data_IF_250656812342
#
_entry.id   IF_250656812342
#
_cell.length_a   1.000
_cell.length_b   1.000
_cell.length_c   1.000
_cell.angle_alpha   90.00
_cell.angle_beta   90.00
_cell.angle_gamma   90.00
#
_symmetry.space_group_name_H-M   'P 1'
#
loop_
_entity.id
_entity.type
_entity.pdbx_description
1 polymer ?
#
# COMPACT_ATOMS: atom_id res chain seq x y z
N UNK A 1 11.50 -13.70 -10.66
CA UNK A 1 12.58 -13.38 -9.70
C UNK A 1 11.15 -12.71 -8.97
N UNK A 2 11.02 -12.54 -7.54
CA UNK A 2 10.32 -11.96 -6.87
C UNK A 2 10.84 -11.32 -5.65
N UNK A 3 10.54 -9.78 -5.40
CA UNK A 3 11.56 -8.96 -4.59
C UNK A 3 10.42 -8.43 -3.36
N UNK A 4 10.66 -8.33 -2.12
CA UNK A 4 9.58 -7.68 -1.22
C UNK A 4 10.08 -6.32 -0.78
N UNK A 5 10.45 -5.34 -1.27
CA UNK A 5 11.14 -3.94 -0.49
C UNK A 5 9.80 -3.14 0.18
N UNK A 6 10.86 -2.67 1.33
CA UNK A 6 10.04 -1.54 2.00
C UNK A 6 10.22 -0.34 1.59
N UNK A 7 9.56 0.73 0.52
CA UNK A 7 9.49 1.64 0.20
C UNK A 7 9.39 2.92 0.91
N UNK A 8 10.83 3.76 0.94
CA UNK A 8 10.53 4.47 2.09
C UNK A 8 9.97 6.25 1.27
N UNK A 9 9.75 6.81 2.16
CA UNK A 9 9.45 8.32 1.31
C UNK A 9 10.10 8.95 0.10
N UNK A 10 9.64 9.88 -0.45
CA UNK A 10 10.90 10.34 -1.81
C UNK A 10 11.10 9.42 -2.49
N UNK A 11 10.35 8.48 -2.57
CA UNK A 11 11.08 6.97 -3.63
C UNK A 11 9.32 7.11 -4.47
N UNK A 12 9.93 7.04 -5.85
CA UNK A 12 8.88 6.87 -7.05
C UNK A 12 8.71 4.86 -7.65
N UNK A 13 7.30 4.91 -7.70
CA UNK A 13 6.85 3.48 -8.07
C UNK A 13 7.19 3.07 -9.20
N UNK A 14 8.08 3.53 -9.97
CA UNK A 14 7.81 3.22 -11.42
C UNK A 14 9.59 2.91 -11.35
N UNK A 15 9.49 2.23 -12.84
CA UNK A 15 11.00 1.89 -13.38
C UNK A 15 11.97 2.45 -13.48
N UNK A 16 11.78 3.79 -13.89
CA UNK A 16 12.57 5.04 -14.19
C UNK A 16 11.92 6.48 -14.27
N UNK A 17 12.60 7.25 -14.17
CA UNK A 17 12.27 8.36 -14.12
C UNK A 17 12.75 9.94 -14.87
N UNK A 18 12.53 10.25 -15.54
CA UNK A 18 13.09 11.25 -17.07
C UNK A 18 13.24 12.55 -16.08
N UNK A 19 13.36 12.39 -15.06
CA UNK A 19 13.97 13.83 -14.11
C UNK A 19 14.90 13.03 -13.14
N UNK A 20 15.42 11.81 -13.22
CA UNK A 20 16.67 11.48 -12.27
C UNK A 20 16.06 11.40 -11.05
N UNK A 21 14.65 11.37 -10.58
CA UNK A 21 14.45 11.05 -9.22
C UNK A 21 14.33 9.70 -8.32
N UNK A 22 14.63 9.23 -7.08
CA UNK A 22 14.96 7.70 -7.12
C UNK A 22 13.91 7.44 -7.25
N UNK A 23 13.97 5.52 -7.72
CA UNK A 23 12.67 5.36 -7.98
C UNK A 23 12.45 3.81 -7.14
N UNK A 24 12.23 3.20 -6.84
CA UNK A 24 12.18 1.80 -6.40
C UNK A 24 12.80 0.85 -6.88
N UNK A 25 13.29 0.76 -8.22
CA UNK A 25 14.72 0.28 -8.83
C UNK A 25 15.83 0.27 -9.03
N UNK A 26 16.00 1.46 -8.35
CA UNK A 26 17.17 2.14 -7.78
C UNK A 26 17.53 1.79 -6.28
N UNK A 27 16.61 1.28 -5.29
CA UNK A 27 17.07 0.46 -4.28
C UNK A 27 17.63 -1.14 -4.62
N UNK A 28 17.39 -1.53 -5.26
CA UNK A 28 17.64 -2.51 -5.72
C UNK A 28 18.96 -3.23 -5.77
N UNK A 29 19.80 -2.48 -5.14
CA UNK A 29 21.00 -3.37 -5.12
C UNK A 29 21.68 -4.27 -5.56
N UNK A 30 22.43 -4.68 -6.99
CA UNK A 30 23.14 -5.62 -6.55
C UNK A 30 21.80 -7.12 -7.95
N UNK A 31 20.70 -6.25 -7.96
CA UNK A 31 19.83 -7.19 -8.44
C UNK A 31 20.01 -7.16 -10.23
N UNK A 32 20.33 -8.31 -11.09
CA UNK A 32 20.30 -8.12 -12.23
C UNK A 32 19.12 -8.11 -13.01
N UNK A 33 18.95 -8.67 -12.50
CA UNK A 33 17.27 -9.54 -13.35
C UNK A 33 16.24 -8.03 -13.71
N UNK A 34 15.77 -8.24 -15.09
CA UNK A 34 14.49 -7.47 -15.30
C UNK A 34 13.42 -7.67 -14.76
N UNK A 35 12.95 -5.75 -13.38
CA UNK A 35 11.74 -6.68 -12.61
C UNK A 35 11.48 -5.38 -12.50
N UNK A 36 10.14 -5.12 -12.31
CA UNK A 36 8.98 -3.79 -12.38
C UNK A 36 7.82 -4.29 -11.14
N UNK A 37 7.79 -2.86 -10.85
CA UNK A 37 6.82 -2.58 -9.33
C UNK A 37 5.40 -3.28 -9.44
N UNK A 38 4.90 -4.08 -8.97
CA UNK A 38 3.55 -4.32 -8.79
C UNK A 38 2.40 -3.39 -7.85
N UNK A 39 1.57 -2.57 -8.47
CA UNK A 39 1.18 -1.59 -8.02
C UNK A 39 1.87 -0.35 -8.24
N UNK A 40 1.42 0.20 -7.49
CA UNK A 40 1.71 1.86 -6.90
C UNK A 40 2.21 2.32 -5.36
N UNK A 41 3.01 2.80 -4.34
CA UNK A 41 2.52 3.70 -3.28
C UNK A 41 3.09 4.96 -4.06
N UNK A 42 2.11 6.11 -3.68
CA UNK A 42 2.49 7.61 -3.79
C UNK A 42 4.21 7.98 -3.13
N UNK A 43 4.76 9.06 -3.25
CA UNK A 43 6.15 9.59 -3.29
C UNK A 43 6.03 9.59 -2.13
N UNK A 44 5.05 10.20 -1.02
CA UNK A 44 5.08 10.30 0.38
C UNK A 44 4.29 8.96 1.13
N UNK A 45 4.02 7.90 0.34
CA UNK A 45 3.67 6.71 1.28
C UNK A 45 4.66 5.99 1.22
N UNK A 46 5.23 5.10 2.30
CA UNK A 46 5.84 4.00 2.54
C UNK A 46 5.42 2.67 2.68
N UNK A 47 6.42 1.96 2.53
CA UNK A 47 6.00 0.39 2.93
C UNK A 47 6.22 -0.80 2.17
N UNK A 48 5.64 -1.82 2.13
CA UNK A 48 5.66 -3.14 1.09
C UNK A 48 5.19 -2.87 -0.12
N UNK A 49 6.22 -2.79 -1.02
CA UNK A 49 5.87 -3.24 -2.56
C UNK A 49 6.83 -4.67 -2.85
N UNK A 50 5.94 -5.37 -3.94
CA UNK A 50 6.30 -6.29 -4.43
C UNK A 50 6.88 -5.81 -6.22
N UNK A 51 8.43 -6.79 -6.42
CA UNK A 51 8.82 -6.31 -7.84
C UNK A 51 8.75 -7.52 -8.36
N UNK A 52 8.86 -7.56 -9.58
CA UNK A 52 8.67 -9.18 -10.37
C UNK A 52 8.95 -8.69 -11.57
N UNK A 53 8.95 -9.87 -12.16
CA UNK A 53 9.10 -10.05 -13.83
C UNK A 53 7.73 -11.01 -14.35
N UNK A 54 7.77 -11.27 -13.02
CA UNK A 54 5.87 -12.10 -13.51
C UNK A 54 4.69 -11.81 -14.00
N UNK A 55 4.36 -11.42 -14.87
CA UNK A 55 3.24 -10.64 -15.66
C UNK A 55 1.79 -11.02 -15.04
N UNK A 56 1.87 -12.31 -14.80
CA UNK A 56 0.57 -12.79 -14.52
C UNK A 56 0.56 -12.69 -13.12
N UNK A 57 1.31 -12.67 -12.14
CA UNK A 57 1.12 -12.16 -10.81
C UNK A 57 0.86 -10.85 -10.90
N UNK A 58 1.83 -10.66 -11.30
CA UNK A 58 1.13 -8.67 -11.08
C UNK A 58 0.17 -8.27 -11.83
N UNK A 59 -0.26 -8.97 -12.90
CA UNK A 59 -1.19 -8.63 -12.99
C UNK A 59 -2.50 -9.12 -12.12
N UNK A 60 -2.64 -10.80 -11.55
CA UNK A 60 -3.67 -11.22 -10.60
C UNK A 60 -3.40 -10.25 -9.47
N UNK A 61 -2.42 -9.54 -8.90
CA UNK A 61 -2.05 -8.66 -7.85
C UNK A 61 -3.02 -7.16 -7.61
N UNK A 62 -2.92 -6.51 -8.86
CA UNK A 62 -3.69 -5.80 -9.45
C UNK A 62 -4.59 -5.51 -9.87
N UNK A 63 -4.99 -6.38 -10.99
CA UNK A 63 -6.26 -6.12 -11.25
C UNK A 63 -7.74 -6.31 -10.23
N UNK A 64 -8.59 -4.45 -10.81
CA UNK A 64 -9.56 -4.80 -9.74
C UNK A 64 -10.36 -5.38 -9.13
N UNK A 65 -11.01 -6.38 -10.03
CA UNK A 65 -11.91 -7.45 -9.72
C UNK A 65 -11.22 -8.82 -8.73
N UNK A 66 -10.06 -8.70 -8.70
CA UNK A 66 -9.52 -9.76 -7.93
C UNK A 66 -9.54 -9.37 -6.41
N UNK A 67 -9.43 -8.19 -6.38
CA UNK A 67 -10.02 -7.19 -4.52
C UNK A 67 -9.06 -8.24 -3.88
N UNK A 68 -7.43 -8.02 -4.26
CA UNK A 68 -6.70 -8.44 -2.93
C UNK A 68 -6.40 -7.29 -1.99
N UNK A 69 -6.69 -8.05 -0.40
CA UNK A 69 -6.47 -7.26 0.36
C UNK A 69 -5.23 -6.73 0.66
N UNK A 70 -4.80 -5.29 0.99
CA UNK A 70 -3.76 -4.32 1.19
C UNK A 70 -4.15 -3.55 2.74
N UNK A 71 -2.90 -4.05 3.61
CA UNK A 71 -3.33 -3.40 4.76
C UNK A 71 -2.30 -2.15 4.83
N UNK A 72 -2.83 -1.14 5.61
CA UNK A 72 -2.24 -0.21 5.32
C UNK A 72 -2.48 0.53 7.37
N UNK A 73 -1.59 0.72 7.73
CA UNK A 73 -0.74 1.66 9.15
C UNK A 73 -1.23 3.47 8.87
N UNK A 74 -2.24 3.87 9.25
CA UNK A 74 -2.40 5.33 8.82
C UNK A 74 -2.57 5.99 10.25
N UNK A 75 -1.45 7.28 10.32
CA UNK A 75 -1.98 8.29 11.43
C UNK A 75 -2.95 9.67 10.76
N UNK A 76 -3.75 9.85 11.51
CA UNK A 76 -4.45 10.75 10.63
C UNK A 76 -4.75 12.31 11.55
N UNK A 77 -5.12 13.11 11.26
CA UNK A 77 -5.12 14.20 11.88
C UNK A 77 -5.65 14.45 13.13
N UNK A 78 -5.79 14.86 14.35
CA UNK A 78 -6.93 15.34 15.46
C UNK A 78 -7.60 13.58 15.88
N UNK A 79 -8.59 13.84 16.32
CA UNK A 79 -9.73 12.71 16.97
C UNK A 79 -10.48 12.02 16.03
N UNK A 80 -10.10 11.49 15.02
CA UNK A 80 -11.45 11.07 14.40
C UNK A 80 -12.54 10.03 15.17
N UNK A 81 -13.54 11.16 14.80
CA UNK A 81 -14.74 9.99 15.58
C UNK A 81 -15.58 8.95 15.00
N UNK A 82 -16.33 8.22 16.06
CA UNK A 82 -16.49 6.82 15.15
C UNK A 82 -17.63 7.00 13.76
N UNK A 83 -17.88 8.01 13.97
CA UNK A 83 -19.05 7.98 13.08
C UNK A 83 -18.13 8.20 11.28
N UNK A 84 -16.96 8.61 11.76
CA UNK A 84 -16.20 8.98 10.63
C UNK A 84 -15.96 7.58 9.73
N UNK A 85 -15.41 6.86 11.26
CA UNK A 85 -14.76 5.49 10.80
C UNK A 85 -16.33 4.54 10.08
N UNK A 86 -17.00 4.79 10.62
CA UNK A 86 -17.92 4.04 10.38
C UNK A 86 -18.52 4.16 8.45
N UNK A 87 -18.47 5.38 8.35
CA UNK A 87 -18.72 5.99 6.74
C UNK A 87 -17.37 5.50 5.89
N UNK A 88 -16.41 5.31 6.53
CA UNK A 88 -15.11 4.43 5.95
C UNK A 88 -15.78 2.82 5.35
N UNK A 89 -15.85 2.42 6.92
CA UNK A 89 -15.87 1.01 6.03
C UNK A 89 -17.38 0.21 5.59
N UNK A 90 -17.90 1.52 5.67
CA UNK A 90 -19.49 0.99 4.83
C UNK A 90 -18.97 1.57 3.57
N UNK A 91 -18.35 2.77 3.06
CA UNK A 91 -17.70 3.17 1.66
C UNK A 91 -18.58 4.54 1.76
N UNK A 92 -18.00 5.07 0.70
CA UNK A 92 -18.77 6.63 0.67
C UNK A 92 -18.12 7.41 -1.01
N UNK A 93 -19.07 7.81 -0.81
CA UNK A 93 -18.39 8.49 -2.39
C UNK A 93 -17.36 9.44 -2.29
N UNK A 94 -16.42 9.29 -3.79
CA UNK A 94 -15.70 9.60 -3.86
C UNK A 94 -15.22 9.76 -5.28
N UNK A 95 -15.34 11.36 -5.89
CA UNK A 95 -15.16 11.57 -7.18
C UNK A 95 -16.13 10.95 -7.92
N UNK A 96 -16.88 10.96 -7.98
CA UNK A 96 -18.96 10.45 -8.45
C UNK A 96 -19.17 8.52 -8.11
N UNK A 97 -18.18 8.56 -7.58
CA UNK A 97 -17.91 6.93 -7.53
C UNK A 97 -17.69 5.88 -5.87
N UNK A 98 -18.79 5.63 -5.65
CA UNK A 98 -18.55 4.63 -3.86
C UNK A 98 -17.52 3.78 -3.93
N UNK A 99 -16.83 3.92 -2.63
CA UNK A 99 -15.55 3.65 -2.47
C UNK A 99 -15.93 1.63 -1.88
N UNK A 100 -15.11 1.20 -1.96
CA UNK A 100 -15.68 -0.14 -1.43
C UNK A 100 -15.85 -0.46 0.06
N UNK A 101 -16.50 -1.02 0.86
CA UNK A 101 -16.43 -1.43 2.24
C UNK A 101 -14.43 -1.85 2.16
N UNK A 102 -14.52 -0.76 3.56
CA UNK A 102 -13.23 -1.12 4.22
C UNK A 102 -12.95 -1.43 5.73
N UNK A 103 -12.05 -2.14 6.12
CA UNK A 103 -12.22 -2.60 7.82
C UNK A 103 -11.42 -1.36 7.86
N UNK A 104 -11.76 -0.50 9.19
CA UNK A 104 -10.65 0.27 10.13
C UNK A 104 -10.89 0.02 11.29
N UNK A 105 -9.59 -0.46 11.82
CA UNK A 105 -9.60 -0.16 13.30
C UNK A 105 -8.62 0.57 13.98
N UNK A 106 -9.26 1.43 14.77
CA UNK A 106 -8.91 2.39 15.88
C UNK A 106 -7.59 1.70 16.42
N UNK A 107 -6.24 2.00 16.46
CA UNK A 107 -4.75 1.53 17.27
C UNK A 107 -4.69 2.52 18.32
N UNK A 108 -4.64 3.29 18.47
CA UNK A 108 -4.69 4.72 19.47
C UNK A 108 -5.24 6.09 18.93
N UNK A 109 -5.55 7.04 20.07
CA UNK A 109 -6.56 7.96 20.24
C UNK A 109 -5.46 9.33 21.07
N UNK A 110 -4.85 9.75 20.54
CA UNK A 110 -4.03 11.01 21.24
C UNK A 110 -4.74 12.50 21.17
N UNK A 111 -3.43 12.78 20.57
CA UNK A 111 -3.64 14.40 19.52
C UNK A 111 -3.86 14.07 18.74
N UNK A 112 -3.65 12.44 18.09
CA UNK A 112 -3.95 12.23 16.53
C UNK A 112 -4.37 10.73 16.45
N UNK A 113 -5.33 10.53 15.71
CA UNK A 113 -5.57 9.23 15.69
C UNK A 113 -4.34 8.26 15.05
N UNK A 114 -4.20 6.83 15.00
CA UNK A 114 -3.74 5.61 14.64
C UNK A 114 -4.97 4.71 14.14
N UNK A 115 -4.89 4.53 12.91
CA UNK A 115 -5.92 3.11 12.67
C UNK A 115 -5.08 1.98 11.37
N UNK A 116 -5.70 1.57 11.38
CA UNK A 116 -5.14 0.12 10.61
C UNK A 116 -6.70 0.07 9.67
N UNK A 117 -6.15 -0.17 8.15
CA UNK A 117 -7.22 0.37 7.01
C UNK A 117 -6.95 -0.61 6.40
N UNK A 118 -7.72 -1.88 5.82
CA UNK A 118 -7.41 -2.87 5.19
C UNK A 118 -8.26 -2.62 3.79
N UNK A 119 -7.84 -2.39 2.77
CA UNK A 119 -8.14 -1.84 1.24
C UNK A 119 -8.40 -2.91 0.34
N UNK A 120 -9.36 -3.13 -0.38
CA UNK A 120 -10.09 -4.28 -1.20
C UNK A 120 -9.85 -3.52 -3.02
N UNK A 121 -9.31 -2.26 -3.03
CA UNK A 121 -8.71 -1.42 -4.18
C UNK A 121 -7.86 -0.90 -4.13
N UNK A 122 -7.28 -0.07 -5.07
CA UNK A 122 -6.45 0.34 -5.00
C UNK A 122 -6.32 1.92 -6.45
N UNK A 123 -7.73 2.63 -5.73
CA UNK A 123 -7.54 3.83 -6.14
C UNK A 123 -6.79 4.83 -6.00
N UNK A 124 -6.28 6.00 -7.17
CA UNK A 124 -5.52 6.61 -6.80
C UNK A 124 -5.34 7.65 -5.60
N UNK A 125 -3.89 7.91 -4.36
CA UNK A 125 -4.87 8.79 -2.99
C UNK A 125 -5.90 8.15 -2.52
N UNK A 126 -6.04 6.91 -2.76
CA UNK A 126 -7.73 6.61 -2.06
C UNK A 126 -7.76 7.07 -0.65
N UNK A 127 -6.72 6.76 0.26
CA UNK A 127 -7.02 6.37 2.03
C UNK A 127 -6.69 8.88 1.96
N UNK A 128 -5.69 9.06 1.65
CA UNK A 128 -4.83 10.77 1.89
C UNK A 128 -6.71 11.24 1.34
N UNK A 129 -7.43 11.11 0.37
CA UNK A 129 -8.48 11.47 -0.45
C UNK A 129 -9.33 11.62 0.91
N UNK A 130 -10.01 9.97 1.01
CA UNK A 130 -10.93 9.72 1.92
C UNK A 130 -10.97 10.83 3.28
N UNK A 131 -10.02 10.08 4.12
CA UNK A 131 -9.69 11.21 5.29
C UNK A 131 -9.41 12.32 5.01
N UNK A 132 -9.03 13.38 3.69
CA UNK A 132 -9.08 14.55 4.07
C UNK A 132 -10.57 15.10 3.74
N UNK A 133 -11.41 14.55 2.73
CA UNK A 133 -12.58 14.50 3.13
C UNK A 133 -13.61 14.46 4.24
N UNK A 134 -13.46 13.72 5.06
CA UNK A 134 -13.56 13.86 6.24
C UNK A 134 -13.11 14.36 7.24
N UNK A 135 -12.24 15.52 7.52
CA UNK A 135 -11.97 16.52 8.30
C UNK A 135 -10.47 16.25 8.86
N UNK A 136 -9.97 14.78 8.38
CA UNK A 136 -9.32 13.99 9.57
C UNK A 136 -7.67 13.91 8.29
N UNK A 137 -6.80 15.05 7.82
CA UNK A 137 -5.85 14.75 6.72
C UNK A 137 -4.67 13.67 7.32
N UNK A 138 -4.31 12.94 6.46
CA UNK A 138 -3.50 11.55 6.90
C UNK A 138 -1.97 12.37 7.12
N UNK A 139 -1.36 12.18 7.85
CA UNK A 139 0.01 12.68 8.30
C UNK A 139 0.82 11.71 7.89
N UNK A 140 0.58 10.21 8.65
CA UNK A 140 1.61 9.09 8.03
C UNK A 140 1.03 7.96 7.38
N UNK A 141 1.52 7.34 6.46
CA UNK A 141 0.61 6.32 5.58
C UNK A 141 2.04 5.38 5.15
N UNK A 142 1.87 3.89 5.81
CA UNK A 142 2.62 2.78 5.44
C UNK A 142 1.74 1.62 5.41
N UNK A 143 2.38 0.90 3.90
CA UNK A 143 1.41 -0.43 3.92
C UNK A 143 2.38 -1.41 4.16
N UNK A 144 1.53 -2.31 5.18
CA UNK A 144 1.96 -3.02 5.85
C UNK A 144 1.53 -4.26 5.52
N UNK A 145 0.82 -4.88 4.78
CA UNK A 145 0.72 -6.12 4.39
C UNK A 145 0.39 -5.94 2.76
N UNK A 146 0.50 -7.02 1.70
CA UNK A 146 0.03 -7.26 0.65
C UNK A 146 -0.38 -8.51 0.20
N UNK A 147 -1.53 -8.60 0.38
CA UNK A 147 -2.44 -10.34 0.46
C UNK A 147 -1.99 -10.48 2.00
N UNK A 148 -1.42 -12.21 1.63
CA UNK A 148 -0.60 -12.89 2.75
C UNK A 148 0.89 -12.21 3.34
N UNK A 149 1.09 -11.29 2.67
CA UNK A 149 2.77 -11.13 2.71
C UNK A 149 2.65 -9.95 4.08
N UNK A 150 3.51 -10.17 4.79
CA UNK A 150 3.92 -8.86 5.95
C UNK A 150 5.21 -9.19 6.52
N UNK A 151 6.14 -8.29 6.43
CA UNK A 151 7.30 -8.19 7.34
C UNK A 151 7.29 -6.82 8.17
N UNK A 152 7.25 -7.40 9.38
CA UNK A 152 7.79 -6.42 10.39
C UNK A 152 9.11 -5.76 10.52
N UNK A 153 10.01 -6.48 9.86
CA UNK A 153 11.55 -6.65 10.27
C UNK A 153 12.25 -6.22 9.14
N UNK A 154 11.51 -5.48 7.84
CA UNK A 154 12.29 -5.08 7.21
C UNK A 154 11.97 -3.31 6.85
N UNK A 155 13.08 -2.79 7.09
CA UNK A 155 13.57 -1.25 7.66
C UNK A 155 13.17 -0.71 5.81
N UNK A 156 12.96 0.69 6.16
CA UNK A 156 12.92 1.15 4.95
C UNK A 156 14.20 1.30 4.28
N UNK A 157 13.87 1.03 2.73
CA UNK A 157 14.94 0.91 1.89
C UNK A 157 15.71 -0.33 1.65
N UNK A 158 15.04 -1.45 2.80
CA UNK A 158 15.73 -2.87 2.35
C UNK A 158 14.75 -3.45 1.74
N UNK A 159 15.40 -4.62 0.77
CA UNK A 159 14.42 -5.12 0.33
C UNK A 159 15.18 -7.05 0.49
N UNK A 160 14.15 -8.05 0.17
CA UNK A 160 14.81 -9.16 0.13
C UNK A 160 13.92 -10.10 -0.57
N UNK A 161 14.40 -11.63 -1.25
CA UNK A 161 13.47 -11.82 -2.21
C UNK A 161 12.49 -12.70 -1.39
N UNK A 162 11.18 -12.88 -2.09
CA UNK A 162 9.99 -13.67 -1.43
C UNK A 162 10.89 -15.15 -1.66
N UNK A 163 9.92 -15.97 -0.16
CA UNK A 163 10.69 -16.96 -0.26
C UNK A 163 9.41 -17.99 -1.45
N UNK A 164 9.74 -18.95 -1.85
CA UNK A 164 8.39 -20.19 -2.52
C UNK A 164 6.97 -20.52 -1.91
N UNK A 165 7.21 -20.05 -0.52
CA UNK A 165 6.11 -21.14 -0.26
C UNK A 165 5.26 -19.18 0.01
N UNK A 166 5.76 -17.79 -0.06
CA UNK A 166 5.03 -16.52 -0.22
C UNK A 166 4.86 -16.54 -1.59
N UNK A 167 5.78 -16.88 -2.64
CA UNK A 167 4.79 -16.55 -4.16
C UNK A 167 3.97 -17.62 -4.40
N UNK A 168 3.37 -18.76 -3.64
CA UNK A 168 2.82 -19.90 -4.00
C UNK A 168 1.52 -19.00 -3.38
N UNK A 169 1.80 -18.24 -1.69
CA UNK A 169 0.36 -18.13 -1.48
C UNK A 169 -0.51 -17.03 -2.14
N UNK A 170 0.72 -16.16 -2.59
CA UNK A 170 -0.13 -14.74 -3.28
C UNK A 170 -0.14 -15.29 -4.61
N UNK A 171 -0.30 -15.93 -5.06
CA UNK A 171 -0.48 -16.68 -6.29
C UNK A 171 -1.77 -17.06 -6.10
N UNK A 172 -2.71 -17.69 -5.21
CA UNK A 172 -3.93 -18.78 -4.67
C UNK A 172 -4.76 -17.65 -3.88
N UNK A 173 -3.81 -16.08 -3.74
CA UNK A 173 -4.83 -15.41 -3.22
C UNK A 173 -6.18 -14.86 -4.24
N UNK A 174 -7.29 -14.89 -3.41
CA UNK A 174 -8.34 -14.29 -4.11
C UNK A 174 -8.74 -13.01 -3.67
#
# INVERSE_FOLDING_TARGET
MYYLLHKPKGVLSTASDPKGRPTVLSLLRGVRERVFPVGRLDWNSEGLIILTNDGELAHHLTHPSNHVPKVYRVKVKGIAPPEALERVRHGLYLEGRRTLPAPVTRISSQQNTWLEVVLFEGRRNQIRRVFERLGHPVLKLRRTAIGPIADRDLKPGEYRPLTPAEVTRLKETR
#
